data_IF_439203862377
#
_entry.id   IF_439203862377
#
_cell.length_a   1.000
_cell.length_b   1.000
_cell.length_c   1.000
_cell.angle_alpha   90.00
_cell.angle_beta   90.00
_cell.angle_gamma   90.00
#
_symmetry.space_group_name_H-M   'P 1'
#
loop_
_entity.id
_entity.type
_entity.pdbx_description
1 polymer ?
#
# COMPACT_ATOMS: atom_id res chain seq x y z
N UNK A 1 18.01 -3.13 20.95
CA UNK A 1 17.21 -4.28 20.49
C UNK A 1 17.48 -5.43 21.37
N UNK A 2 16.42 -5.91 21.96
CA UNK A 2 16.57 -6.94 22.61
C UNK A 2 16.79 -8.22 21.20
N UNK A 3 17.28 -9.63 20.81
CA UNK A 3 17.44 -10.53 20.26
C UNK A 3 16.40 -10.51 19.53
N UNK A 4 15.95 -10.97 18.26
CA UNK A 4 15.10 -11.01 17.57
C UNK A 4 14.75 -12.44 16.60
N UNK A 5 13.54 -12.71 16.57
CA UNK A 5 13.91 -13.62 15.41
C UNK A 5 12.58 -13.01 14.83
N UNK A 6 12.64 -13.52 13.46
CA UNK A 6 12.20 -13.72 12.33
C UNK A 6 11.67 -14.89 11.65
N UNK A 7 10.05 -15.38 12.26
CA UNK A 7 10.04 -16.75 11.27
C UNK A 7 9.07 -16.26 9.80
N UNK A 8 9.23 -16.75 8.82
CA UNK A 8 8.55 -16.42 7.21
C UNK A 8 8.04 -17.69 6.90
N UNK A 9 6.72 -18.03 7.12
CA UNK A 9 5.84 -18.69 6.62
C UNK A 9 6.07 -18.38 4.88
N UNK A 10 6.25 -19.39 4.12
CA UNK A 10 5.93 -19.19 3.11
C UNK A 10 8.01 -18.95 2.08
N UNK A 11 8.76 -19.43 3.25
CA UNK A 11 10.25 -19.36 3.04
C UNK A 11 10.72 -18.95 1.14
N UNK A 12 10.01 -19.90 0.48
CA UNK A 12 10.39 -20.55 -0.64
C UNK A 12 9.59 -19.81 -1.62
N UNK A 13 8.58 -18.75 -1.39
CA UNK A 13 8.12 -17.70 -2.67
C UNK A 13 8.59 -16.75 -3.06
N UNK A 14 8.37 -16.29 -4.05
CA UNK A 14 8.65 -14.59 -4.68
C UNK A 14 8.71 -13.72 -3.94
N UNK A 15 7.86 -13.57 -2.49
CA UNK A 15 7.59 -12.09 -1.81
C UNK A 15 8.89 -12.66 -1.05
N UNK A 16 9.07 -13.54 -0.31
CA UNK A 16 10.40 -13.59 0.26
C UNK A 16 11.74 -13.49 -0.33
N UNK A 17 11.89 -14.03 -1.70
CA UNK A 17 13.05 -13.80 -2.24
C UNK A 17 12.96 -12.62 -2.99
N UNK A 18 12.17 -11.90 -3.16
CA UNK A 18 12.77 -10.40 -3.80
C UNK A 18 12.06 -8.93 -2.87
N UNK A 19 11.69 -9.60 -1.57
CA UNK A 19 11.18 -8.36 -1.22
C UNK A 19 12.24 -8.26 0.15
N UNK A 20 11.71 -9.48 1.46
CA UNK A 20 11.41 -9.78 2.80
C UNK A 20 13.28 -10.19 2.63
N UNK A 21 13.69 -11.25 2.12
CA UNK A 21 15.44 -11.32 2.29
C UNK A 21 16.24 -9.95 1.82
N UNK A 22 16.14 -9.79 1.04
CA UNK A 22 17.01 -8.36 0.27
C UNK A 22 16.72 -6.91 1.26
N UNK A 23 15.22 -6.91 1.71
CA UNK A 23 15.20 -6.31 2.79
C UNK A 23 16.01 -6.29 4.11
N UNK A 24 15.53 -7.30 4.75
CA UNK A 24 16.46 -7.89 6.06
C UNK A 24 18.00 -7.59 5.79
N UNK A 25 18.73 -8.08 4.56
CA UNK A 25 20.30 -7.85 4.20
C UNK A 25 20.11 -6.17 4.23
N UNK A 26 19.45 -5.49 3.73
CA UNK A 26 19.39 -3.79 3.89
C UNK A 26 19.88 -3.27 5.37
N UNK A 27 18.51 -3.64 5.84
CA UNK A 27 18.67 -3.69 7.84
C UNK A 27 20.31 -3.89 8.06
N UNK A 28 20.68 -5.36 8.19
CA UNK A 28 21.52 -5.84 8.80
C UNK A 28 22.97 -4.91 8.03
N UNK A 29 22.91 -4.46 6.78
CA UNK A 29 24.17 -3.56 6.73
C UNK A 29 23.84 -2.38 6.45
N UNK A 30 22.99 -1.50 7.18
CA UNK A 30 22.73 -0.46 8.02
C UNK A 30 22.67 -0.46 9.32
N UNK A 31 23.56 -1.47 9.70
CA UNK A 31 23.50 -1.68 11.44
C UNK A 31 21.80 -1.35 11.95
N UNK A 32 20.82 -1.46 11.37
CA UNK A 32 19.35 -1.82 11.70
C UNK A 32 18.99 -2.77 12.67
N UNK A 33 19.59 -3.74 12.45
CA UNK A 33 18.88 -5.32 13.61
C UNK A 33 19.96 -5.58 14.79
N UNK A 34 19.23 -6.36 15.57
CA UNK A 34 20.23 -6.44 17.01
C UNK A 34 21.00 -7.53 16.10
N UNK A 35 22.66 -7.00 17.53
CA UNK A 35 23.60 -8.16 17.30
C UNK A 35 23.31 -9.77 17.37
N UNK A 36 22.19 -10.09 18.33
CA UNK A 36 21.72 -10.98 17.91
C UNK A 36 20.30 -11.65 17.45
N UNK A 37 20.40 -11.80 16.19
CA UNK A 37 19.09 -11.88 15.57
C UNK A 37 18.89 -13.20 14.72
N UNK A 38 18.05 -14.38 14.40
CA UNK A 38 17.54 -14.96 13.41
C UNK A 38 16.36 -14.83 12.53
N UNK A 39 16.98 -15.63 11.43
CA UNK A 39 16.03 -15.70 9.97
C UNK A 39 15.74 -17.40 9.99
N UNK A 40 14.49 -17.33 10.21
CA UNK A 40 13.60 -19.40 10.04
C UNK A 40 13.04 -18.78 9.11
N UNK A 41 13.43 -18.98 7.75
CA UNK A 41 12.17 -19.36 6.48
C UNK A 41 11.80 -20.78 6.68
N UNK A 42 10.56 -20.62 6.72
CA UNK A 42 9.64 -21.93 6.76
C UNK A 42 9.43 -22.19 5.37
N UNK A 43 9.17 -23.77 5.09
CA UNK A 43 9.10 -24.38 3.81
C UNK A 43 8.90 -26.00 3.71
N UNK A 44 8.25 -26.62 2.67
CA UNK A 44 7.94 -27.97 2.52
C UNK A 44 9.09 -28.44 1.47
N UNK A 45 10.17 -28.08 1.06
CA UNK A 45 11.26 -28.62 0.22
C UNK A 45 12.24 -28.94 1.32
N UNK A 46 12.79 -29.82 0.75
CA UNK A 46 14.03 -30.50 1.55
C UNK A 46 15.63 -29.62 1.20
N UNK A 47 15.74 -28.58 2.02
CA UNK A 47 16.76 -28.14 1.59
C UNK A 47 17.78 -28.02 3.06
N UNK A 48 18.65 -27.90 2.72
CA UNK A 48 19.82 -27.59 3.88
C UNK A 48 19.81 -26.28 4.09
N UNK A 49 20.51 -25.53 5.38
CA UNK A 49 20.76 -24.23 5.18
C UNK A 49 21.67 -23.75 3.95
N UNK A 50 23.11 -24.57 3.61
CA UNK A 50 23.77 -24.21 2.36
C UNK A 50 22.78 -24.19 1.26
N UNK A 51 21.68 -25.08 0.73
CA UNK A 51 21.00 -25.10 -0.55
C UNK A 51 20.17 -23.78 -0.28
N UNK A 52 19.36 -23.37 0.65
CA UNK A 52 18.83 -22.40 0.53
C UNK A 52 19.50 -21.15 0.65
N UNK A 53 20.67 -20.86 1.57
CA UNK A 53 21.85 -19.44 1.10
C UNK A 53 22.24 -19.52 -0.74
N UNK A 54 22.28 -20.46 -1.30
CA UNK A 54 22.76 -20.82 -2.43
C UNK A 54 21.47 -20.28 -3.26
N UNK A 55 20.64 -20.08 -2.94
CA UNK A 55 19.41 -19.70 -3.63
C UNK A 55 18.70 -18.63 -3.34
N UNK A 56 19.17 -18.26 -2.43
CA UNK A 56 18.41 -16.84 -1.96
C UNK A 56 20.40 -15.38 -2.53
N UNK A 57 21.14 -16.45 -2.38
CA UNK A 57 21.91 -14.96 -3.21
C UNK A 57 22.00 -14.34 -4.24
N UNK A 58 21.61 -15.04 -5.09
CA UNK A 58 21.78 -14.49 -6.31
C UNK A 58 19.95 -13.40 -6.57
N UNK A 59 19.37 -13.65 -5.84
CA UNK A 59 18.16 -13.03 -5.32
C UNK A 59 18.75 -11.25 -4.37
N UNK A 60 19.23 -12.15 -3.65
CA UNK A 60 19.50 -10.62 -2.63
C UNK A 60 20.47 -9.83 -3.41
N UNK A 61 21.83 -10.17 -3.90
CA UNK A 61 22.39 -9.94 -4.90
C UNK A 61 21.47 -8.64 -6.11
N UNK A 62 20.54 -9.11 -6.57
CA UNK A 62 19.53 -8.23 -7.34
C UNK A 62 19.20 -7.86 -6.52
N UNK A 63 18.03 -7.62 -5.83
CA UNK A 63 17.16 -6.73 -5.00
C UNK A 63 17.68 -6.01 -4.12
N UNK A 64 19.31 -6.05 -3.48
CA UNK A 64 19.02 -5.11 -2.02
C UNK A 64 19.85 -3.91 -2.73
N UNK A 65 19.15 -3.10 -1.93
CA UNK A 65 19.74 -1.97 -2.33
C UNK A 65 21.34 -1.10 -2.00
N UNK A 66 21.87 -1.98 -1.40
CA UNK A 66 22.98 -1.64 -0.58
C UNK A 66 23.47 -2.61 -1.67
N UNK A 67 24.68 -1.88 -2.29
CA UNK A 67 26.33 -3.01 -2.70
C UNK A 67 26.36 -4.61 -2.03
N UNK A 68 25.98 -5.71 -2.84
CA UNK A 68 26.70 -6.75 -2.41
C UNK A 68 27.52 -7.09 -2.24
N UNK A 69 28.43 -7.46 -0.70
CA UNK A 69 29.85 -8.01 -0.72
C UNK A 69 29.54 -9.29 -0.12
N UNK A 70 31.03 -10.23 -0.32
CA UNK A 70 30.62 -11.51 -0.43
C UNK A 70 31.19 -11.65 1.18
N UNK A 71 32.03 -11.09 2.09
CA UNK A 71 32.58 -11.20 2.97
C UNK A 71 31.28 -11.00 4.25
N UNK A 72 30.24 -9.94 3.63
CA UNK A 72 28.90 -9.42 4.54
C UNK A 72 28.19 -9.87 3.88
N UNK A 73 27.73 -10.68 2.87
CA UNK A 73 27.00 -11.56 2.80
C UNK A 73 27.00 -13.09 3.38
N UNK A 74 28.08 -13.38 3.43
CA UNK A 74 28.34 -15.02 4.27
C UNK A 74 28.40 -14.25 6.05
N UNK A 75 28.37 -13.35 6.05
CA UNK A 75 28.24 -13.00 7.47
C UNK A 75 26.56 -13.10 7.97
N UNK A 76 25.68 -12.27 6.93
CA UNK A 76 24.33 -12.57 7.05
C UNK A 76 23.73 -13.53 6.87
N UNK A 77 24.11 -14.76 5.91
CA UNK A 77 23.93 -16.22 6.43
C UNK A 77 24.27 -17.00 7.25
N UNK A 78 25.06 -16.95 8.31
CA UNK A 78 24.93 -17.47 9.58
C UNK A 78 24.00 -17.00 10.60
N UNK A 79 22.88 -16.09 9.70
CA UNK A 79 21.75 -15.72 10.82
C UNK A 79 20.57 -16.42 9.91
N UNK A 80 20.89 -16.95 9.09
CA UNK A 80 19.55 -17.40 8.39
C UNK A 80 19.38 -19.23 8.20
N UNK A 81 18.81 -19.69 9.05
CA UNK A 81 18.41 -21.13 9.48
C UNK A 81 17.10 -21.84 8.67
N UNK A 82 17.17 -22.58 7.89
CA UNK A 82 16.07 -23.01 6.67
C UNK A 82 15.20 -23.87 8.03
N UNK A 83 13.78 -24.13 8.31
CA UNK A 83 13.53 -24.91 8.77
C UNK A 83 12.13 -25.33 7.58
N UNK A 84 12.49 -26.57 7.42
CA UNK A 84 11.30 -27.83 6.54
C UNK A 84 10.58 -28.01 7.74
N UNK A 85 9.27 -27.45 7.00
CA UNK A 85 7.83 -28.04 7.89
C UNK A 85 6.94 -27.63 6.81
N UNK A 86 5.77 -28.75 6.86
CA UNK A 86 4.50 -28.93 6.51
C UNK A 86 3.48 -28.11 7.26
N UNK A 87 3.26 -26.70 7.38
CA UNK A 87 2.59 -25.62 8.14
C UNK A 87 1.01 -26.16 8.01
N UNK A 88 0.96 -27.14 7.25
CA UNK A 88 -0.65 -27.48 7.33
C UNK A 88 -1.09 -28.83 8.12
N UNK A 89 0.01 -29.47 8.28
CA UNK A 89 0.40 -30.54 9.46
C UNK A 89 0.42 -29.83 10.89
N UNK A 90 -0.46 -30.10 11.47
CA UNK A 90 -0.49 -29.55 13.47
C UNK A 90 0.83 -29.96 13.68
N UNK A 91 1.17 -31.47 13.86
CA UNK A 91 1.99 -32.50 14.82
C UNK A 91 3.35 -31.10 14.73
N UNK A 92 3.83 -30.98 13.32
CA UNK A 92 5.05 -30.01 12.94
C UNK A 92 5.60 -29.09 14.14
N UNK A 93 4.41 -28.22 14.62
CA UNK A 93 4.29 -26.89 15.26
C UNK A 93 4.73 -27.14 16.74
N UNK A 94 4.52 -28.45 17.16
CA UNK A 94 5.37 -28.55 18.28
C UNK A 94 7.45 -28.91 18.12
N UNK A 95 7.18 -29.58 16.90
CA UNK A 95 8.96 -29.12 16.31
C UNK A 95 9.35 -28.22 16.35
N UNK A 96 8.45 -27.04 15.44
CA UNK A 96 9.08 -26.18 15.80
C UNK A 96 9.29 -25.09 16.96
N UNK A 97 8.38 -25.53 17.89
CA UNK A 97 8.16 -24.81 19.23
C UNK A 97 9.93 -25.44 20.07
N UNK A 98 10.07 -26.68 19.85
CA UNK A 98 11.02 -27.30 20.26
C UNK A 98 12.39 -26.60 19.38
N UNK A 99 12.47 -26.27 18.51
CA UNK A 99 13.50 -25.10 18.18
C UNK A 99 13.75 -23.89 18.57
N UNK A 100 12.48 -23.18 18.57
CA UNK A 100 12.56 -21.85 19.61
C UNK A 100 12.87 -22.33 21.22
N UNK A 101 12.60 -23.28 21.73
CA UNK A 101 13.24 -23.57 23.01
C UNK A 101 14.95 -23.43 23.12
N UNK A 102 15.47 -23.98 22.03
CA UNK A 102 16.97 -23.81 21.56
C UNK A 102 17.48 -22.94 21.47
N UNK A 103 16.27 -21.96 21.01
CA UNK A 103 16.87 -20.42 20.28
C UNK A 103 15.76 -19.31 20.48
N UNK A 104 16.26 -19.23 22.23
CA UNK A 104 15.13 -18.53 22.96
C UNK A 104 15.37 -16.93 22.46
N UNK A 105 14.31 -16.15 22.47
CA UNK A 105 14.15 -14.87 22.00
C UNK A 105 13.01 -14.25 22.88
N UNK A 106 13.46 -12.71 23.01
CA UNK A 106 12.81 -12.02 23.35
C UNK A 106 11.62 -10.90 22.16
N UNK A 107 11.81 -11.01 20.97
CA UNK A 107 11.59 -10.07 20.57
C UNK A 107 11.00 -11.54 19.06
N UNK A 108 9.71 -11.58 19.20
CA UNK A 108 9.31 -12.61 17.61
C UNK A 108 8.44 -12.07 16.82
N UNK A 109 8.68 -12.20 15.36
CA UNK A 109 8.04 -11.28 14.69
C UNK A 109 7.74 -13.05 13.57
N UNK A 110 6.85 -12.53 13.46
CA UNK A 110 5.92 -14.18 12.85
C UNK A 110 5.13 -13.24 10.77
N UNK A 111 6.15 -13.63 10.52
CA UNK A 111 5.43 -13.03 8.31
C UNK A 111 4.69 -14.62 7.80
N UNK A 112 3.52 -13.98 7.56
CA UNK A 112 2.61 -15.16 6.74
C UNK A 112 2.53 -14.23 5.31
N UNK A 113 3.95 -14.80 4.61
CA UNK A 113 3.87 -14.75 3.34
C UNK A 113 3.34 -15.66 2.24
N UNK A 114 2.42 -16.39 2.54
CA UNK A 114 1.86 -17.34 1.74
C UNK A 114 0.19 -16.80 1.35
N UNK A 115 -0.85 -17.74 1.05
CA UNK A 115 -1.51 -17.15 0.45
C UNK A 115 -3.04 -17.01 1.56
N UNK A 116 -3.80 -16.60 1.83
CA UNK A 116 -4.87 -16.02 2.74
C UNK A 116 -5.65 -17.24 3.58
N UNK A 117 -5.40 -18.85 2.55
CA UNK A 117 -6.24 -19.68 2.65
C UNK A 117 -5.21 -20.49 3.90
N UNK A 118 -4.38 -20.24 4.20
CA UNK A 118 -3.10 -20.72 5.32
C UNK A 118 -3.68 -20.26 6.27
N UNK A 119 -3.76 -18.67 6.78
CA UNK A 119 -3.46 -17.86 7.39
C UNK A 119 -4.33 -18.45 9.12
N UNK A 120 -5.52 -18.91 8.58
CA UNK A 120 -6.23 -19.37 10.41
C UNK A 120 -5.47 -21.02 10.68
N UNK A 121 -5.39 -21.90 9.71
CA UNK A 121 -3.89 -22.85 10.35
C UNK A 121 -2.69 -22.27 10.46
N UNK A 122 -2.23 -21.81 10.12
CA UNK A 122 -0.77 -21.36 10.72
C UNK A 122 -1.62 -20.14 11.81
N UNK A 123 -2.34 -19.83 12.23
CA UNK A 123 -2.82 -19.44 13.29
C UNK A 123 -3.01 -20.18 14.35
N UNK A 124 -3.57 -20.72 14.11
CA UNK A 124 -4.08 -21.72 15.12
C UNK A 124 -2.72 -22.97 15.65
N UNK A 125 -1.56 -23.10 14.46
CA UNK A 125 -0.38 -23.62 15.15
C UNK A 125 0.08 -23.11 16.27
N UNK A 126 0.63 -21.83 15.44
CA UNK A 126 1.40 -20.46 16.68
C UNK A 126 0.82 -20.50 17.91
N UNK A 127 -0.35 -20.69 17.72
CA UNK A 127 -1.14 -20.69 18.89
C UNK A 127 -1.30 -21.61 19.79
N UNK A 128 -0.70 -22.54 19.52
CA UNK A 128 -0.31 -23.73 20.45
C UNK A 128 1.26 -23.85 21.13
N UNK A 129 1.72 -22.97 20.31
CA UNK A 129 3.64 -22.78 20.48
C UNK A 129 3.63 -22.08 22.18
N UNK A 130 5.04 -22.54 22.96
CA UNK A 130 4.92 -22.24 24.32
C UNK A 130 6.42 -20.88 24.17
N UNK A 131 7.15 -21.47 23.58
CA UNK A 131 8.69 -20.91 23.28
C UNK A 131 8.69 -19.61 22.71
N UNK A 132 6.86 -18.87 22.37
CA UNK A 132 6.93 -17.80 21.56
C UNK A 132 6.35 -16.74 22.67
N UNK A 133 6.68 -15.82 23.34
CA UNK A 133 6.02 -14.66 24.06
C UNK A 133 5.58 -13.65 22.90
N UNK A 134 4.30 -13.35 23.25
CA UNK A 134 3.94 -12.31 22.57
C UNK A 134 4.30 -12.02 21.30
N UNK A 135 4.13 -12.77 20.62
CA UNK A 135 4.67 -12.92 18.96
C UNK A 135 3.88 -11.53 17.73
N UNK A 136 4.36 -10.97 17.21
CA UNK A 136 4.30 -9.65 15.90
C UNK A 136 4.14 -10.67 15.41
N UNK A 137 2.42 -10.45 14.88
CA UNK A 137 1.92 -11.56 13.08
C UNK A 137 1.74 -10.39 12.21
N UNK A 138 2.39 -10.60 11.09
CA UNK A 138 2.48 -9.70 9.89
C UNK A 138 2.04 -10.36 8.71
N UNK A 139 0.68 -9.89 8.36
CA UNK A 139 -0.28 -10.39 7.43
C UNK A 139 0.27 -9.12 6.23
N UNK A 140 0.24 -10.00 4.71
CA UNK A 140 0.18 -9.47 3.46
C UNK A 140 -1.11 -9.73 3.14
N UNK A 141 -1.89 -8.54 2.29
CA UNK A 141 -2.81 -8.31 1.28
C UNK A 141 -2.87 -9.92 0.62
N UNK A 142 -4.06 -9.68 0.11
CA UNK A 142 -5.37 -9.35 0.28
C UNK A 142 -5.51 -10.34 2.35
N UNK A 143 -6.06 -10.00 3.13
CA UNK A 143 -6.50 -10.35 4.29
C UNK A 143 -7.36 -11.39 4.88
N UNK A 144 -8.60 -12.12 3.29
CA UNK A 144 -9.53 -13.00 3.18
C UNK A 144 -10.09 -12.76 1.60
N UNK A 145 -10.84 -13.97 1.66
CA UNK A 145 -11.21 -14.21 0.01
C UNK A 145 -12.41 -13.38 0.30
N UNK A 146 -13.10 -12.90 1.16
CA UNK A 146 -14.45 -12.50 1.35
C UNK A 146 -13.73 -11.41 2.65
N UNK A 147 -15.36 -10.12 2.87
CA UNK A 147 -15.09 -9.61 4.04
C UNK A 147 -15.10 -10.25 5.68
N UNK A 148 -16.29 -11.37 5.28
CA UNK A 148 -16.99 -12.02 6.44
C UNK A 148 -15.50 -13.14 7.12
N UNK A 149 -14.66 -13.73 6.00
CA UNK A 149 -13.39 -14.49 6.11
C UNK A 149 -12.41 -13.91 6.37
N UNK A 150 -12.04 -12.73 6.27
CA UNK A 150 -11.36 -11.17 6.63
C UNK A 150 -11.86 -11.03 8.27
N UNK A 151 -13.07 -10.90 8.67
CA UNK A 151 -13.06 -10.48 9.70
C UNK A 151 -13.25 -11.28 10.78
N UNK A 152 -13.69 -13.00 10.82
CA UNK A 152 -13.29 -13.87 11.11
C UNK A 152 -12.03 -14.03 11.65
N UNK A 153 -11.13 -13.82 10.69
CA UNK A 153 -9.86 -14.31 10.88
C UNK A 153 -9.08 -12.62 11.79
N UNK A 154 -9.59 -11.73 11.69
CA UNK A 154 -9.04 -10.91 12.26
C UNK A 154 -9.64 -10.73 13.49
N UNK A 155 -10.64 -11.24 13.96
CA UNK A 155 -11.10 -11.62 15.40
C UNK A 155 -10.35 -12.87 16.06
N UNK A 156 -10.25 -13.16 15.51
CA UNK A 156 -9.15 -14.90 15.90
C UNK A 156 -7.90 -14.57 15.97
N UNK A 157 -7.14 -13.58 15.39
CA UNK A 157 -5.71 -13.39 15.71
C UNK A 157 -5.86 -12.13 16.91
N UNK A 158 -6.80 -11.47 16.92
CA UNK A 158 -6.78 -10.36 18.20
C UNK A 158 -7.00 -10.90 18.95
N UNK A 159 -7.95 -11.98 19.27
CA UNK A 159 -8.24 -12.68 20.25
C UNK A 159 -6.89 -13.65 21.05
N UNK A 160 -6.10 -14.11 20.07
CA UNK A 160 -5.14 -14.87 20.17
C UNK A 160 -4.12 -14.36 20.84
N UNK A 161 -3.83 -12.77 20.19
CA UNK A 161 -2.22 -12.14 20.15
C UNK A 161 -2.40 -11.07 20.53
N UNK A 162 -3.79 -10.21 20.80
CA UNK A 162 -3.74 -8.57 20.83
C UNK A 162 -3.63 -8.31 19.71
N UNK A 163 -4.27 -6.68 19.77
CA UNK A 163 -4.62 -6.15 18.33
C UNK A 163 -2.98 -5.35 18.07
N UNK A 164 -2.69 -4.91 19.21
CA UNK A 164 -1.49 -3.85 18.90
C UNK A 164 -0.06 -5.26 18.42
N UNK A 165 -0.70 -6.32 18.56
CA UNK A 165 0.73 -7.30 18.04
C UNK A 165 0.50 -7.54 16.18
N UNK A 166 -0.83 -7.15 15.85
CA UNK A 166 -1.28 -7.55 14.61
C UNK A 166 -0.92 -6.83 14.04
N UNK A 167 0.23 -6.92 12.36
CA UNK A 167 0.72 -6.03 11.85
C UNK A 167 0.42 -6.26 10.14
N UNK A 168 -0.57 -5.28 9.64
CA UNK A 168 -1.21 -5.85 8.50
C UNK A 168 -0.69 -4.86 7.73
N UNK A 169 0.16 -5.22 6.77
CA UNK A 169 1.10 -4.70 5.60
C UNK A 169 -0.11 -3.90 4.41
N UNK A 170 -0.20 -2.69 4.56
CA UNK A 170 -0.15 -2.31 3.04
C UNK A 170 1.11 -1.56 2.67
N UNK A 171 1.91 -2.00 1.63
CA UNK A 171 3.37 -1.48 1.45
C UNK A 171 3.33 0.00 0.54
N UNK A 172 1.87 0.61 0.37
CA UNK A 172 1.62 2.21 0.12
C UNK A 172 2.14 2.91 1.30
N UNK A 173 1.75 2.43 1.99
CA UNK A 173 1.77 3.07 3.65
C UNK A 173 3.48 3.30 4.45
N UNK A 174 4.13 1.89 3.56
CA UNK A 174 5.85 2.15 3.62
C UNK A 174 6.54 2.67 2.95
N UNK A 175 6.13 3.82 1.61
CA UNK A 175 6.31 4.65 0.92
C UNK A 175 6.78 5.97 1.40
N UNK A 176 8.32 5.99 1.51
CA UNK A 176 8.50 7.68 1.61
C UNK A 176 7.78 8.63 1.40
N UNK A 177 7.33 8.81 0.15
CA UNK A 177 6.81 10.15 -0.45
C UNK A 177 4.87 10.16 0.09
N UNK A 178 4.60 8.61 0.70
CA UNK A 178 3.31 9.02 1.32
C UNK A 178 3.53 9.37 2.44
N UNK A 179 4.41 9.41 3.66
CA UNK A 179 4.82 9.36 5.03
C UNK A 179 5.16 10.93 5.15
N UNK A 180 5.72 11.61 3.58
CA UNK A 180 6.34 12.69 3.44
C UNK A 180 4.85 13.91 3.03
N UNK A 181 3.91 13.24 2.49
CA UNK A 181 2.61 14.08 2.64
C UNK A 181 2.56 14.73 4.05
N UNK A 182 2.51 14.22 5.25
CA UNK A 182 2.32 14.97 6.59
C UNK A 182 3.39 16.11 6.97
N UNK A 183 4.05 15.83 6.80
CA UNK A 183 5.27 16.83 6.81
C UNK A 183 5.54 17.71 6.15
N UNK A 184 4.99 17.80 4.43
CA UNK A 184 5.22 18.87 3.41
C UNK A 184 3.81 19.89 4.36
N UNK A 185 2.90 18.67 4.56
CA UNK A 185 1.79 19.79 4.81
C UNK A 185 2.01 20.49 6.34
N UNK A 186 2.58 19.81 7.32
CA UNK A 186 3.20 20.62 8.84
C UNK A 186 3.92 21.40 8.85
N UNK A 187 5.29 20.74 8.19
CA UNK A 187 6.40 21.23 9.05
C UNK A 187 6.89 22.90 7.76
N UNK A 188 6.01 22.49 6.69
CA UNK A 188 5.97 23.90 5.79
C UNK A 188 4.37 25.08 6.37
N UNK A 189 5.10 26.41 6.39
CA UNK A 189 4.46 27.42 6.87
C UNK A 189 3.57 27.43 5.27
N UNK A 190 3.82 27.99 4.34
CA UNK A 190 3.27 27.69 3.08
C UNK A 190 2.04 26.89 2.50
N UNK A 191 1.86 25.53 3.47
CA UNK A 191 0.95 24.81 3.35
C UNK A 191 0.40 24.71 4.79
N UNK A 192 0.89 24.77 5.59
CA UNK A 192 -0.10 24.51 6.98
C UNK A 192 -1.15 25.04 7.49
N UNK A 193 -1.79 26.78 6.67
CA UNK A 193 -2.74 27.40 7.15
C UNK A 193 -3.57 27.29 6.19
N UNK A 194 -3.15 26.49 4.88
CA UNK A 194 -3.88 26.66 3.88
C UNK A 194 -4.44 25.39 3.23
N UNK A 195 -4.46 24.52 3.90
CA UNK A 195 -4.54 22.85 3.94
C UNK A 195 -6.26 22.39 4.71
N UNK A 196 -7.15 23.09 3.55
CA UNK A 196 -8.54 23.16 4.23
C UNK A 196 -9.17 23.47 3.14
N UNK A 197 -10.80 23.68 3.54
CA UNK A 197 -11.86 24.01 2.41
C UNK A 197 -12.24 25.10 1.86
N UNK A 198 -11.51 26.12 2.83
CA UNK A 198 -11.05 27.82 2.41
C UNK A 198 -10.01 28.19 1.21
N UNK A 199 -8.98 26.96 1.31
CA UNK A 199 -7.92 27.72 0.20
C UNK A 199 -7.95 26.30 -0.86
N UNK A 200 -8.02 25.60 -0.84
CA UNK A 200 -8.41 24.12 -1.49
C UNK A 200 -9.60 23.92 -2.24
N UNK A 201 -9.33 24.12 -3.61
CA UNK A 201 -10.46 23.25 -4.75
C UNK A 201 -10.98 21.84 -4.44
N UNK A 202 -9.65 21.58 -5.10
CA UNK A 202 -10.20 19.79 -4.89
C UNK A 202 -8.75 19.26 -5.03
N UNK A 203 -8.72 17.69 -4.60
CA UNK A 203 -7.63 16.85 -4.50
C UNK A 203 -7.90 15.51 -5.75
N UNK A 204 -6.29 15.27 -5.80
CA UNK A 204 -6.74 14.11 -7.09
C UNK A 204 -5.57 13.25 -6.89
N UNK A 205 -5.34 11.91 -6.80
CA UNK A 205 -5.54 10.88 -6.33
C UNK A 205 -5.13 9.61 -7.62
N UNK A 206 -4.16 9.80 -8.17
CA UNK A 206 -4.37 8.79 -9.31
C UNK A 206 -3.00 7.49 -9.02
N UNK A 207 -3.21 6.53 -9.32
CA UNK A 207 -2.36 5.43 -9.76
C UNK A 207 -2.47 4.40 -10.94
N UNK A 208 -1.99 4.59 -11.81
CA UNK A 208 -1.55 3.91 -13.01
C UNK A 208 -0.76 3.18 -13.32
N UNK A 209 -0.79 1.98 -14.28
CA UNK A 209 -0.24 1.11 -14.82
C UNK A 209 0.01 0.91 -16.22
N UNK A 210 0.99 1.35 -16.60
CA UNK A 210 0.89 0.33 -18.05
C UNK A 210 0.73 -0.92 -18.51
N UNK A 211 0.97 -2.09 -17.39
CA UNK A 211 0.69 -3.60 -17.49
C UNK A 211 -0.49 -3.66 -17.41
N UNK A 212 -0.55 -4.77 -17.55
CA UNK A 212 -2.22 -5.61 -17.69
C UNK A 212 -2.13 -6.39 -16.68
N UNK A 213 -3.48 -7.83 -16.58
CA UNK A 213 -3.33 -8.07 -15.85
C UNK A 213 -2.07 -9.28 -15.51
N UNK A 214 -1.87 -10.09 -16.43
CA UNK A 214 -0.72 -10.92 -17.17
C UNK A 214 -1.33 -12.40 -16.39
N UNK A 215 -0.28 -12.61 -15.41
CA UNK A 215 -0.02 -14.14 -14.80
C UNK A 215 -1.16 -14.12 -13.69
N UNK A 216 -1.91 -12.75 -13.42
CA UNK A 216 -2.70 -12.81 -12.01
C UNK A 216 -4.33 -12.82 -12.22
N UNK A 217 -4.62 -13.00 -13.70
CA UNK A 217 -5.98 -13.46 -14.41
C UNK A 217 -7.30 -13.41 -13.27
N UNK A 218 -6.88 -14.77 -12.97
CA UNK A 218 -7.85 -15.42 -12.04
C UNK A 218 -7.63 -14.75 -10.24
N UNK A 219 -6.77 -13.96 -9.82
CA UNK A 219 -7.22 -13.47 -8.78
C UNK A 219 -8.10 -12.06 -9.06
N UNK A 220 -7.84 -11.21 -10.59
CA UNK A 220 -7.78 -9.80 -10.73
C UNK A 220 -9.44 -10.02 -11.20
N UNK A 221 -9.91 -10.92 -11.79
CA UNK A 221 -11.05 -11.32 -12.08
C UNK A 221 -11.78 -11.53 -11.34
N UNK A 222 -11.94 -11.53 -10.10
CA UNK A 222 -12.65 -11.76 -8.92
C UNK A 222 -12.08 -10.49 -7.80
N UNK A 223 -11.42 -9.75 -7.71
CA UNK A 223 -10.74 -8.01 -7.06
C UNK A 223 -11.48 -7.28 -8.05
N UNK A 224 -11.08 -7.51 -9.60
CA UNK A 224 -11.29 -5.81 -9.87
C UNK A 224 -10.52 -4.36 -9.37
N UNK A 225 -10.36 -3.41 -10.03
CA UNK A 225 -9.62 -2.46 -9.61
C UNK A 225 -10.15 -1.67 -8.35
N UNK A 226 -11.43 -1.62 -8.33
CA UNK A 226 -11.84 -1.25 -6.53
C UNK A 226 -11.10 -2.15 -5.49
N UNK A 227 -11.30 -3.16 -5.62
CA UNK A 227 -10.69 -4.29 -4.84
C UNK A 227 -9.29 -4.28 -4.55
N UNK A 228 -8.61 -4.25 -5.73
CA UNK A 228 -6.95 -4.39 -5.84
C UNK A 228 -6.63 -2.78 -5.20
N UNK A 229 -7.20 -2.14 -5.97
CA UNK A 229 -6.60 -0.72 -5.36
C UNK A 229 -7.39 0.27 -4.92
N UNK A 230 -8.50 0.83 -5.07
CA UNK A 230 -9.30 1.58 -4.36
C UNK A 230 -9.35 1.12 -2.83
N UNK A 231 -9.84 -0.14 -2.51
CA UNK A 231 -10.79 -0.31 -0.99
C UNK A 231 -9.19 -0.37 -0.18
N UNK A 232 -7.88 -0.27 -0.11
CA UNK A 232 -6.40 -0.39 0.24
C UNK A 232 -5.76 0.86 0.14
N UNK A 233 -5.32 0.77 -1.01
CA UNK A 233 -4.43 1.87 -0.94
C UNK A 233 -4.55 3.22 -1.51
N UNK A 234 -5.62 3.88 -1.61
CA UNK A 234 -5.92 4.96 -2.73
C UNK A 234 -7.01 5.58 -1.64
N UNK A 235 -7.89 4.91 -0.64
CA UNK A 235 -8.38 5.28 0.07
C UNK A 235 -7.58 5.46 1.94
N UNK A 236 -6.37 5.12 1.85
CA UNK A 236 -5.39 4.86 2.53
C UNK A 236 -4.82 6.29 2.13
N UNK A 237 -4.17 6.82 0.91
CA UNK A 237 -3.24 7.55 0.83
C UNK A 237 -4.53 8.64 1.28
N UNK A 238 -5.94 8.84 0.67
CA UNK A 238 -6.71 9.80 0.61
C UNK A 238 -6.91 10.46 2.10
N UNK A 239 -7.13 9.06 3.14
CA UNK A 239 -7.29 9.92 4.16
C UNK A 239 -5.77 10.21 5.00
N UNK A 240 -4.44 10.18 4.67
CA UNK A 240 -3.30 10.36 5.38
C UNK A 240 -3.39 12.19 4.37
N UNK A 241 -3.97 11.95 3.47
CA UNK A 241 -4.33 13.70 2.95
C UNK A 241 -5.29 14.58 3.36
N UNK A 242 -6.11 13.59 4.35
CA UNK A 242 -7.63 14.70 4.67
C UNK A 242 -7.29 14.45 6.27
N UNK A 243 -6.24 13.74 6.92
CA UNK A 243 -6.31 13.70 8.74
C UNK A 243 -6.39 15.15 9.20
N UNK A 244 -7.12 15.70 10.18
CA UNK A 244 -7.74 16.78 11.28
C UNK A 244 -5.69 17.18 11.98
N UNK A 245 -5.64 16.40 12.67
CA UNK A 245 -4.31 16.30 13.18
C UNK A 245 -2.90 15.48 12.78
N UNK A 246 -2.18 16.16 11.95
CA UNK A 246 -1.09 14.94 11.76
C UNK A 246 -0.15 14.25 12.82
N UNK A 247 0.08 15.20 13.67
CA UNK A 247 0.78 14.73 15.35
C UNK A 247 -0.03 14.10 16.16
N UNK A 248 -1.07 13.47 15.53
CA UNK A 248 -1.80 12.73 16.59
C UNK A 248 -1.76 11.45 15.98
N UNK A 249 -2.51 10.32 16.80
CA UNK A 249 -2.44 9.21 16.50
C UNK A 249 -3.35 8.52 14.83
N UNK A 250 -2.16 8.26 13.94
CA UNK A 250 -2.38 8.18 12.67
C UNK A 250 -3.47 7.47 12.22
N UNK A 251 -3.99 6.00 13.12
CA UNK A 251 -4.57 5.09 12.81
C UNK A 251 -5.99 5.48 13.42
N UNK A 252 -6.09 6.53 14.35
CA UNK A 252 -7.52 7.05 14.64
C UNK A 252 -7.76 8.31 13.78
N UNK A 253 -6.97 8.86 13.41
CA UNK A 253 -6.89 10.01 12.62
C UNK A 253 -7.10 9.49 10.90
N UNK A 254 -7.34 8.50 10.86
CA UNK A 254 -7.49 7.80 9.41
C UNK A 254 -8.85 7.16 9.00
N UNK A 255 -8.84 6.45 10.29
CA UNK A 255 -10.08 6.17 10.43
C UNK A 255 -11.58 7.42 10.73
N UNK A 256 -11.25 8.06 11.24
CA UNK A 256 -12.37 9.43 11.66
C UNK A 256 -12.56 9.91 10.19
N UNK A 257 -11.61 9.89 9.18
CA UNK A 257 -11.88 10.56 7.75
C UNK A 257 -12.91 9.36 6.94
N UNK A 258 -12.53 8.22 7.36
CA UNK A 258 -13.03 7.23 6.38
C UNK A 258 -14.10 7.31 7.20
N UNK A 259 -15.08 6.96 8.09
CA UNK A 259 -16.39 7.17 8.78
C UNK A 259 -17.11 8.33 8.24
N UNK A 260 -16.34 9.66 8.00
CA UNK A 260 -16.59 11.30 7.65
C UNK A 260 -17.04 10.51 6.02
N UNK A 261 -16.45 9.99 5.18
CA UNK A 261 -17.08 9.94 3.64
C UNK A 261 -18.74 9.89 3.58
N UNK A 262 -19.07 11.00 2.69
CA UNK A 262 -20.28 11.34 2.41
C UNK A 262 -20.94 9.71 1.89
N UNK A 263 -22.15 9.90 2.53
CA UNK A 263 -23.21 8.90 2.48
C UNK A 263 -23.03 8.30 0.29
N UNK A 264 -23.14 7.58 0.00
CA UNK A 264 -23.64 7.52 -1.60
C UNK A 264 -24.68 6.67 -1.98
N UNK A 265 -25.83 6.99 -2.54
CA UNK A 265 -27.01 6.63 -3.12
C UNK A 265 -27.47 6.77 -3.96
N UNK A 266 -28.21 5.41 -4.28
CA UNK A 266 -28.74 4.80 -5.96
C UNK A 266 -28.88 6.69 -7.21
N UNK A 267 -29.26 7.45 -6.20
CA UNK A 267 -29.99 8.69 -6.92
C UNK A 267 -28.27 9.49 -7.40
N UNK A 268 -27.12 9.64 -6.83
CA UNK A 268 -25.96 9.58 -6.88
C UNK A 268 -25.24 9.34 -7.29
N UNK A 269 -25.05 7.60 -7.41
CA UNK A 269 -23.93 7.00 -7.59
C UNK A 269 -23.50 7.00 -9.06
N UNK A 270 -23.93 7.66 -10.30
CA UNK A 270 -23.51 7.76 -11.77
C UNK A 270 -22.17 9.23 -11.70
N UNK A 271 -22.57 9.77 -10.99
CA UNK A 271 -22.03 10.79 -10.21
C UNK A 271 -20.87 10.96 -9.58
N UNK A 272 -20.51 9.53 -8.54
CA UNK A 272 -19.63 9.40 -8.01
C UNK A 272 -18.87 7.87 -8.20
N UNK A 273 -19.09 7.63 -9.55
CA UNK A 273 -18.28 6.27 -9.60
C UNK A 273 -18.65 5.85 -11.19
N UNK A 274 -17.10 5.75 -11.99
CA UNK A 274 -17.06 5.16 -13.40
C UNK A 274 -16.36 4.04 -12.95
N UNK A 275 -16.41 2.93 -13.74
CA UNK A 275 -15.85 1.63 -13.99
C UNK A 275 -15.63 1.34 -15.62
N UNK A 276 -14.56 1.22 -15.62
CA UNK A 276 -13.88 0.57 -16.88
C UNK A 276 -13.31 -0.85 -17.36
N UNK A 277 -13.40 -0.82 -18.55
CA UNK A 277 -12.12 -2.72 -18.89
C UNK A 277 -11.35 -2.13 -19.82
N UNK A 278 -10.51 -2.72 -20.23
CA UNK A 278 -9.71 -2.52 -21.23
C UNK A 278 -9.96 -3.42 -22.35
N UNK A 279 -9.60 -3.04 -23.63
CA UNK A 279 -9.63 -3.70 -24.88
C UNK A 279 -8.96 -4.87 -24.58
N UNK A 280 -9.21 -6.30 -24.77
CA UNK A 280 -8.92 -7.41 -24.86
C UNK A 280 -8.72 -7.92 -23.41
N UNK A 281 -9.09 -7.33 -21.75
CA UNK A 281 -9.23 -8.16 -20.75
C UNK A 281 -9.58 -9.01 -21.31
N UNK A 282 -10.85 -9.94 -21.87
CA UNK A 282 -11.23 -10.97 -21.70
C UNK A 282 -10.45 -11.72 -22.70
N UNK A 283 -9.26 -11.56 -22.94
CA UNK A 283 -8.59 -12.76 -23.59
C UNK A 283 -7.47 -12.60 -23.22
N UNK A 284 -6.93 -11.94 -21.80
CA UNK A 284 -5.90 -12.61 -20.92
C UNK A 284 -6.08 -13.93 -20.47
N UNK A 285 -5.00 -14.45 -19.45
CA UNK A 285 -4.75 -15.63 -19.40
C UNK A 285 -5.93 -16.19 -18.00
N UNK A 286 -6.38 -16.76 -17.85
CA UNK A 286 -7.32 -16.73 -16.49
C UNK A 286 -8.50 -16.72 -16.10
N UNK A 287 -8.51 -15.34 -17.21
CA UNK A 287 -9.93 -14.36 -17.44
C UNK A 287 -11.29 -15.31 -17.84
N UNK A 288 -12.45 -14.96 -17.03
CA UNK A 288 -13.47 -15.32 -17.49
C UNK A 288 -14.08 -14.49 -19.31
N UNK A 289 -14.36 -15.74 -20.50
CA UNK A 289 -14.42 -14.48 -21.31
C UNK A 289 -15.99 -13.67 -21.53
N UNK A 290 -16.44 -13.93 -20.37
CA UNK A 290 -17.82 -13.07 -19.97
C UNK A 290 -17.30 -11.80 -18.96
N UNK A 291 -16.15 -11.78 -18.38
CA UNK A 291 -16.15 -10.90 -17.27
C UNK A 291 -16.91 -9.77 -18.09
N UNK A 292 -17.46 -8.71 -16.60
CA UNK A 292 -17.94 -8.20 -16.21
C UNK A 292 -16.65 -7.05 -15.13
N UNK A 293 -15.62 -7.69 -14.54
CA UNK A 293 -14.54 -6.72 -13.88
C UNK A 293 -14.03 -5.36 -14.34
N UNK A 294 -13.76 -4.95 -13.63
CA UNK A 294 -13.68 -3.42 -13.87
C UNK A 294 -11.80 -3.48 -14.12
N UNK A 295 -11.19 -3.00 -14.67
CA UNK A 295 -9.56 -2.81 -14.61
C UNK A 295 -9.55 -1.12 -14.76
N UNK A 296 -10.30 -0.10 -14.42
CA UNK A 296 -10.41 0.83 -14.32
C UNK A 296 -11.75 1.66 -13.31
N UNK A 297 -11.26 2.45 -12.57
CA UNK A 297 -12.27 2.84 -11.82
C UNK A 297 -12.11 4.45 -11.19
N UNK A 298 -13.10 5.15 -11.40
CA UNK A 298 -12.59 6.59 -10.96
C UNK A 298 -13.60 6.88 -10.01
N UNK A 299 -13.75 7.65 -9.18
CA UNK A 299 -14.21 7.74 -8.01
C UNK A 299 -14.35 9.50 -7.82
N UNK A 300 -15.54 10.18 -7.52
CA UNK A 300 -15.85 11.24 -6.94
C UNK A 300 -16.26 11.61 -5.14
N UNK A 301 -15.43 11.51 -4.41
CA UNK A 301 -15.99 11.60 -3.13
C UNK A 301 -15.61 12.88 -2.62
N UNK A 302 -16.85 12.72 -0.82
CA UNK A 302 -16.23 14.00 -0.20
C UNK A 302 -16.34 13.24 0.86
N UNK A 303 -15.56 14.47 1.89
CA UNK A 303 -15.61 14.28 3.09
C UNK A 303 -16.34 15.27 4.03
N UNK A 304 -17.36 14.84 5.05
CA UNK A 304 -18.26 15.83 5.45
C UNK A 304 -17.43 16.07 7.69
N UNK A 305 -16.82 16.78 6.94
CA UNK A 305 -16.08 17.91 8.01
C UNK A 305 -15.78 18.64 8.13
N UNK A 306 -15.32 19.73 9.05
CA UNK A 306 -15.32 21.05 9.05
C UNK A 306 -14.21 21.50 8.04
N UNK A 307 -13.61 20.75 7.72
CA UNK A 307 -11.92 21.20 7.12
C UNK A 307 -12.62 20.68 5.65
N UNK A 308 -12.82 20.02 5.14
CA UNK A 308 -12.95 19.12 3.95
C UNK A 308 -14.42 18.87 3.23
N UNK A 309 -15.49 19.58 4.26
CA UNK A 309 -16.81 20.14 3.33
C UNK A 309 -16.70 21.08 2.17
N UNK A 310 -17.23 19.93 1.04
CA UNK A 310 -17.53 20.92 -0.30
C UNK A 310 -16.25 20.75 -0.99
N UNK A 311 -14.89 20.09 -0.61
CA UNK A 311 -14.09 19.67 -1.16
C UNK A 311 -13.95 18.31 -1.91
N UNK A 312 -14.01 18.30 -3.08
CA UNK A 312 -14.05 16.87 -4.14
C UNK A 312 -12.36 16.39 -3.83
N UNK A 313 -12.71 15.01 -3.76
CA UNK A 313 -11.84 14.00 -3.72
C UNK A 313 -12.05 13.43 -4.85
N UNK A 314 -10.93 13.29 -5.85
CA UNK A 314 -11.00 12.60 -7.19
C UNK A 314 -9.83 11.43 -7.01
N UNK A 315 -10.30 10.09 -7.13
CA UNK A 315 -9.70 9.08 -7.01
C UNK A 315 -9.70 8.57 -8.60
N UNK A 316 -8.49 7.87 -9.01
CA UNK A 316 -8.50 6.88 -10.23
C UNK A 316 -7.21 5.73 -10.49
N UNK A 317 -7.46 4.65 -10.62
CA UNK A 317 -6.67 3.80 -11.09
C UNK A 317 -6.91 2.88 -12.16
N UNK A 318 -6.46 2.66 -12.82
CA UNK A 318 -6.33 1.67 -14.19
C UNK A 318 -5.23 1.00 -14.47
N UNK A 319 -5.41 -0.25 -15.62
CA UNK A 319 -4.64 -0.95 -15.86
C UNK A 319 -4.28 -0.65 -17.53
N UNK A 320 -3.29 -1.31 -18.02
CA UNK A 320 -2.79 -1.05 -19.86
C UNK A 320 -2.81 0.81 -19.87
N UNK A 321 -2.78 1.57 -18.66
CA UNK A 321 -2.64 2.78 -19.16
C UNK A 321 -1.35 3.42 -20.05
N UNK A 322 -1.34 5.01 -20.79
CA UNK A 322 0.07 5.50 -21.33
C UNK A 322 0.84 5.49 -20.23
N UNK A 323 0.74 6.02 -18.96
CA UNK A 323 1.34 5.61 -17.97
C UNK A 323 1.79 5.17 -16.89
N UNK A 324 2.49 4.59 -16.39
CA UNK A 324 2.52 4.43 -14.58
C UNK A 324 3.02 5.42 -13.86
N UNK A 325 1.72 5.88 -12.95
CA UNK A 325 1.90 6.93 -12.09
C UNK A 325 1.27 6.64 -10.88
N UNK A 326 1.99 7.51 -10.01
CA UNK A 326 1.70 7.08 -8.54
C UNK A 326 1.40 8.34 -7.93
N UNK A 327 0.20 9.57 -7.57
CA UNK A 327 0.66 11.14 -7.14
C UNK A 327 -0.76 11.28 -6.65
N UNK A 328 -0.25 12.28 -5.64
CA UNK A 328 -1.50 13.43 -5.32
C UNK A 328 -0.99 14.66 -5.55
N UNK A 329 -2.33 15.12 -6.71
CA UNK A 329 -2.72 16.54 -7.05
C UNK A 329 -2.96 17.51 -6.12
N UNK A 330 -2.85 18.55 -5.25
CA UNK A 330 -3.96 19.29 -4.85
C UNK A 330 -3.85 20.77 -5.62
N UNK A 331 -4.64 21.30 -5.97
CA UNK A 331 -5.33 22.09 -6.65
C UNK A 331 -5.76 23.29 -5.53
N UNK A 332 -5.45 24.44 -5.55
CA UNK A 332 -5.94 25.26 -4.64
C UNK A 332 -6.83 26.40 -5.58
N UNK A 333 -7.58 26.78 -4.81
CA UNK A 333 -8.87 27.95 -5.03
C UNK A 333 -8.18 29.05 -6.28
N UNK A 334 -8.69 29.37 -7.19
CA UNK A 334 -8.22 30.91 -7.95
C UNK A 334 -8.18 32.12 -6.62
N UNK A 335 -7.20 32.73 -6.85
CA UNK A 335 -7.12 33.90 -6.39
C UNK A 335 -7.65 34.84 -7.20
N UNK A 336 -7.98 35.00 -8.52
CA UNK A 336 -8.00 35.69 -9.39
C UNK A 336 -8.79 34.93 -10.25
N UNK A 337 -9.49 35.81 -11.86
CA UNK A 337 -10.24 34.97 -12.85
C UNK A 337 -9.54 34.89 -13.86
N UNK A 338 -8.09 36.07 -14.01
CA UNK A 338 -7.48 35.93 -14.93
C UNK A 338 -5.64 34.96 -14.81
N UNK A 339 -6.08 34.07 -13.46
CA UNK A 339 -4.95 33.40 -13.53
C UNK A 339 -4.98 32.28 -13.16
N UNK A 340 -4.43 30.94 -13.73
CA UNK A 340 -4.30 29.95 -13.36
C UNK A 340 -4.26 29.13 -11.80
N UNK A 341 -4.93 28.41 -11.18
CA UNK A 341 -4.50 27.83 -10.00
C UNK A 341 -3.55 27.23 -9.79
N UNK A 342 -2.69 27.47 -8.47
CA UNK A 342 -1.98 27.12 -7.87
C UNK A 342 -1.93 25.56 -7.44
N UNK A 343 -0.99 24.41 -8.16
CA UNK A 343 -0.82 23.12 -7.75
C UNK A 343 -0.08 22.72 -7.15
N UNK A 344 -0.10 22.01 -6.00
CA UNK A 344 1.04 21.21 -5.53
C UNK A 344 0.87 19.84 -5.80
N UNK A 345 1.83 19.33 -6.34
CA UNK A 345 1.81 17.42 -6.96
C UNK A 345 2.96 17.17 -5.96
N UNK A 346 2.00 15.71 -5.51
CA UNK A 346 3.23 14.83 -4.84
C UNK A 346 3.61 13.71 -5.41
N UNK A 347 4.38 13.24 -5.93
CA UNK A 347 5.13 11.98 -7.03
C UNK A 347 5.62 11.31 -6.00
N UNK A 348 4.57 9.92 -6.30
CA UNK A 348 5.06 8.72 -5.37
C UNK A 348 5.61 8.05 -6.65
N UNK A 349 5.22 7.38 -7.43
CA UNK A 349 6.08 6.38 -8.50
C UNK A 349 5.61 7.11 -9.58
N UNK A 350 7.02 6.80 -10.91
CA UNK A 350 7.88 6.00 -10.76
C UNK A 350 9.04 7.01 -10.50
N UNK A 351 9.08 8.34 -10.18
CA UNK A 351 9.95 9.42 -10.03
C UNK A 351 9.38 9.86 -8.86
N UNK A 352 10.30 9.60 -7.37
CA UNK A 352 9.29 10.51 -5.81
C UNK A 352 10.09 11.83 -6.06
N UNK A 353 9.08 12.48 -5.40
CA UNK A 353 9.17 14.32 -5.70
C UNK A 353 8.27 14.98 -4.96
N UNK A 354 8.57 16.01 -4.73
CA UNK A 354 7.03 17.31 -4.79
C UNK A 354 7.64 18.52 -5.52
N UNK A 355 6.31 18.96 -6.54
CA UNK A 355 6.38 20.33 -7.23
C UNK A 355 5.18 21.05 -7.24
N UNK A 356 5.56 22.52 -7.32
CA UNK A 356 4.56 23.27 -7.04
C UNK A 356 4.24 24.16 -8.08
N UNK A 357 3.78 24.27 -9.04
CA UNK A 357 3.16 25.62 -10.10
C UNK A 357 2.65 26.66 -9.40
N UNK A 358 2.71 27.79 -9.75
CA UNK A 358 2.78 29.26 -8.95
C UNK A 358 3.20 29.81 -10.10
N UNK A 359 2.14 31.34 -9.95
CA UNK A 359 2.19 32.23 -11.32
C UNK A 359 3.49 33.29 -11.11
N UNK A 360 3.97 33.45 -12.23
CA UNK A 360 4.98 34.55 -12.16
C UNK A 360 4.50 35.55 -13.02
N UNK A 361 5.10 36.64 -13.47
CA UNK A 361 4.89 37.88 -14.48
C UNK A 361 5.95 36.82 -15.63
N UNK A 362 5.48 36.84 -16.77
CA UNK A 362 6.26 36.37 -17.70
C UNK A 362 7.55 38.00 -17.85
N UNK A 363 8.71 37.20 -18.12
CA UNK A 363 9.66 38.02 -18.66
C UNK A 363 9.73 39.22 -19.53
N UNK A 364 9.60 40.09 -19.12
CA UNK A 364 9.65 41.47 -20.67
C UNK A 364 8.43 41.37 -21.47
N UNK A 365 7.24 41.08 -20.43
CA UNK A 365 5.50 41.44 -20.66
C UNK A 365 5.02 41.36 -19.93
N UNK A 366 3.52 42.01 -19.86
CA UNK A 366 2.82 42.81 -18.48
C UNK A 366 2.04 41.00 -18.18
N UNK A 367 2.21 39.95 -19.14
CA UNK A 367 1.25 38.97 -18.78
C UNK A 367 1.89 38.29 -17.53
N UNK A 368 0.81 37.09 -17.08
CA UNK A 368 1.36 36.14 -16.19
C UNK A 368 1.49 34.81 -17.01
N UNK A 369 2.48 33.65 -16.18
CA UNK A 369 2.48 32.62 -16.68
C UNK A 369 2.75 31.52 -15.63
N UNK A 370 2.95 29.95 -15.57
CA UNK A 370 3.24 29.17 -14.84
C UNK A 370 4.56 29.50 -14.71
N UNK A 371 5.27 29.28 -13.76
CA UNK A 371 6.44 28.89 -13.18
C UNK A 371 6.18 27.29 -12.45
N UNK A 372 7.10 26.44 -12.15
CA UNK A 372 7.66 25.46 -11.11
C UNK A 372 8.59 25.24 -11.01
N UNK A 373 8.37 25.42 -9.14
CA UNK A 373 9.08 25.11 -8.81
C UNK A 373 9.41 23.27 -7.73
N UNK A 374 10.23 22.13 -7.98
CA UNK A 374 10.33 21.21 -8.27
C UNK A 374 11.41 20.69 -6.85
N UNK A 375 11.07 19.90 -6.24
CA UNK A 375 12.17 18.38 -5.91
C UNK A 375 11.99 17.17 -6.04
N UNK A 376 13.03 17.15 -6.60
CA UNK A 376 13.05 15.11 -7.00
C UNK A 376 14.29 14.48 -6.18
N UNK A 377 13.24 14.28 -5.04
CA UNK A 377 14.27 12.95 -4.16
C UNK A 377 15.32 11.92 -4.62
N UNK A 378 14.86 11.17 -5.56
CA UNK A 378 15.79 10.49 -6.69
C UNK A 378 16.49 10.90 -7.38
N UNK A 379 16.70 12.11 -7.99
CA UNK A 379 17.92 13.03 -8.85
C UNK A 379 18.65 13.23 -7.94
N UNK A 380 18.76 13.23 -6.15
CA UNK A 380 19.56 13.26 -5.57
C UNK A 380 20.46 12.01 -5.13
N UNK A 381 21.14 11.36 -5.36
CA UNK A 381 22.27 10.25 -5.32
C UNK A 381 22.26 10.62 -3.71
N UNK A 382 22.72 11.37 -3.33
CA UNK A 382 22.36 10.85 -1.56
C UNK A 382 21.13 10.59 -0.57
N UNK A 383 20.09 11.32 -1.14
CA UNK A 383 18.36 10.69 -1.16
C UNK A 383 18.13 9.20 -1.41
N UNK A 384 18.49 9.18 -2.71
CA UNK A 384 18.02 7.79 -3.41
C UNK A 384 18.71 6.72 -2.21
N UNK A 385 20.21 6.78 -2.10
CA UNK A 385 21.01 5.87 -1.65
C UNK A 385 20.17 5.58 0.19
N UNK A 386 19.74 6.84 0.33
CA UNK A 386 19.40 6.49 1.72
C UNK A 386 17.63 6.42 2.19
N UNK A 387 16.88 6.18 0.88
CA UNK A 387 15.74 5.80 1.16
C UNK A 387 15.36 4.69 1.21
N UNK A 388 14.68 3.87 2.23
CA UNK A 388 14.02 2.76 2.10
C UNK A 388 13.43 1.99 1.66
N UNK A 389 13.62 0.87 0.66
CA UNK A 389 12.06 0.74 0.33
C UNK A 389 10.83 0.26 1.48
N UNK A 390 9.88 0.19 1.17
CA UNK A 390 8.76 -0.28 2.02
C UNK A 390 8.01 -1.19 2.56
N UNK A 391 9.09 -2.24 2.21
CA UNK A 391 9.06 -3.32 3.01
C UNK A 391 10.41 -3.54 4.01
N UNK A 392 11.80 -2.93 3.64
CA UNK A 392 12.66 -2.41 4.89
C UNK A 392 12.24 -2.11 5.89
N UNK A 393 11.25 -0.51 5.46
CA UNK A 393 10.79 0.29 6.77
C UNK A 393 9.65 -0.54 7.44
N UNK A 394 8.90 -1.74 6.78
CA UNK A 394 8.14 -1.85 7.17
C UNK A 394 8.25 -2.67 8.04
N UNK A 395 9.47 -4.24 7.86
CA UNK A 395 9.80 -5.11 8.58
C UNK A 395 10.99 -4.31 9.98
N UNK A 396 11.38 -3.30 9.82
CA UNK A 396 11.84 -2.83 10.89
C UNK A 396 11.24 -2.07 11.69
N UNK A 397 10.01 -1.74 11.62
CA UNK A 397 8.85 -0.90 12.25
C UNK A 397 8.34 -2.24 13.32
N UNK A 398 8.11 -3.11 12.83
CA UNK A 398 7.31 -4.26 13.40
C UNK A 398 8.31 -5.33 14.23
N UNK A 399 9.73 -4.82 13.79
CA UNK A 399 10.82 -4.80 15.03
C UNK A 399 10.98 -4.88 16.10
N UNK A 400 10.51 -2.90 16.49
CA UNK A 400 10.37 -2.28 17.06
C UNK A 400 9.25 -2.11 17.61
N UNK A 401 8.15 -2.34 17.35
CA UNK A 401 7.27 -2.42 17.84
C UNK A 401 6.76 -0.87 17.43
N UNK A 402 6.83 -0.90 16.61
CA UNK A 402 6.07 0.23 16.21
C UNK A 402 4.66 0.25 14.81
N UNK A 403 3.72 0.02 15.59
CA UNK A 403 2.37 -0.11 14.88
C UNK A 403 1.60 1.16 14.27
N UNK A 404 1.75 2.56 13.89
CA UNK A 404 1.51 3.72 13.38
C UNK A 404 1.14 3.46 12.02
N UNK A 405 1.94 2.76 11.22
CA UNK A 405 2.08 2.84 9.91
C UNK A 405 1.48 1.90 9.27
N UNK A 406 0.46 0.50 9.86
CA UNK A 406 0.02 -0.74 9.95
C UNK A 406 -1.74 -0.36 10.06
N UNK A 407 -2.51 -0.80 8.82
CA UNK A 407 -3.58 -0.59 9.06
C UNK A 407 -4.56 -1.76 9.96
N UNK A 408 -5.35 -0.56 10.98
CA UNK A 408 -6.36 -1.51 11.90
C UNK A 408 -7.38 -1.52 10.90
N UNK A 409 -7.95 -2.84 11.95
CA UNK A 409 -9.30 -3.95 11.59
C UNK A 409 -10.06 -2.78 11.08
N UNK A 410 -10.27 -2.30 11.83
CA UNK A 410 -11.41 -0.94 11.72
C UNK A 410 -11.48 -0.04 10.07
N UNK A 411 -10.71 0.27 9.96
CA UNK A 411 -10.10 0.89 9.09
C UNK A 411 -10.26 -0.20 7.52
N UNK A 412 -9.87 -1.42 7.68
CA UNK A 412 -9.80 -2.18 6.32
C UNK A 412 -11.71 -2.54 6.00
N UNK A 413 -12.05 -3.02 7.52
CA UNK A 413 -13.61 -3.19 7.53
C UNK A 413 -14.45 -2.31 6.74
N UNK A 414 -14.26 -0.87 7.14
CA UNK A 414 -15.18 0.34 6.75
C UNK A 414 -14.76 0.41 5.31
N UNK A 415 -13.89 0.35 5.01
CA UNK A 415 -13.13 0.64 3.39
C UNK A 415 -13.74 -0.58 2.15
N UNK A 416 -13.76 -2.08 3.08
CA UNK A 416 -14.48 -2.91 2.37
C UNK A 416 -16.35 -2.83 2.43
N UNK A 417 -16.23 -2.19 3.60
CA UNK A 417 -18.39 -2.20 3.17
C UNK A 417 -18.33 -1.05 2.59
N UNK A 418 -17.85 0.05 2.76
CA UNK A 418 -18.07 1.40 1.71
C UNK A 418 -17.83 0.95 0.05
N UNK A 419 -16.94 0.00 0.00
CA UNK A 419 -16.34 -0.13 -1.77
C UNK A 419 -17.45 -0.91 -2.02
N UNK A 420 -17.53 -2.01 -1.29
CA UNK A 420 -18.69 -3.16 -1.68
C UNK A 420 -20.18 -2.49 -1.84
N UNK A 421 -20.65 -1.66 -0.86
CA UNK A 421 -22.05 -0.79 -1.35
C UNK A 421 -21.73 -0.04 -2.32
N UNK A 422 -20.64 0.87 -2.82
CA UNK A 422 -20.39 1.11 -3.71
C UNK A 422 -20.75 0.82 -5.34
N UNK A 423 -20.32 -0.77 -5.20
CA UNK A 423 -20.14 -2.11 -6.59
C UNK A 423 -21.80 -1.89 -6.32
N UNK A 424 -22.32 -2.36 -5.59
CA UNK A 424 -23.45 -2.82 -5.09
C UNK A 424 -24.89 -2.25 -6.17
N UNK A 425 -24.38 -0.58 -5.58
CA UNK A 425 -25.41 0.35 -6.25
C UNK A 425 -24.98 0.47 -7.55
N UNK A 426 -23.61 0.72 -7.85
CA UNK A 426 -23.73 0.68 -9.36
C UNK A 426 -24.33 -0.52 -10.32
N UNK A 427 -23.95 -1.47 -9.71
CA UNK A 427 -24.76 -2.71 -10.28
C UNK A 427 -26.06 -2.55 -10.63
N UNK A 428 -26.97 -2.28 -8.95
CA UNK A 428 -28.05 -2.21 -9.18
C UNK A 428 -28.71 -0.84 -9.77
N UNK A 429 -28.53 -0.08 -10.23
CA UNK A 429 -28.49 1.45 -11.10
C UNK A 429 -28.25 0.89 -12.68
N UNK A 430 -27.67 -0.67 -12.71
CA UNK A 430 -27.32 -1.08 -14.43
C UNK A 430 -26.47 -0.16 -15.18
N UNK A 431 -25.69 0.15 -14.30
CA UNK A 431 -24.54 1.20 -14.95
C UNK A 431 -23.66 0.72 -15.73
N UNK A 432 -23.17 0.89 -17.01
CA UNK A 432 -22.15 0.54 -17.79
C UNK A 432 -20.54 0.09 -17.30
N UNK A 433 -19.97 -0.58 -17.78
CA UNK A 433 -18.80 -0.74 -17.68
C UNK A 433 -18.13 -0.12 -18.84
N UNK A 434 -17.36 0.73 -18.93
CA UNK A 434 -16.94 1.42 -20.17
C UNK A 434 -16.01 0.64 -21.14
N UNK A 435 -15.67 0.43 -22.28
CA UNK A 435 -14.72 0.42 -22.75
C UNK A 435 -13.42 0.90 -22.95
N UNK A 436 -12.22 0.74 -22.72
CA UNK A 436 -10.85 1.72 -22.85
C UNK A 436 -9.97 1.16 -23.94
N UNK A 437 -9.01 1.92 -25.06
CA UNK A 437 -8.13 1.32 -25.58
C UNK A 437 -6.89 1.13 -24.30
N UNK A 438 -6.48 0.21 -24.99
CA UNK A 438 -4.82 0.24 -24.49
C UNK A 438 -4.10 1.21 -24.48
N UNK A 439 -3.39 1.43 -23.49
CA UNK A 439 -2.59 2.91 -23.47
C UNK A 439 -3.20 4.51 -23.76
N UNK A 440 -4.96 4.05 -23.44
CA UNK A 440 -5.22 5.60 -23.24
C UNK A 440 -4.73 6.48 -22.17
N UNK A 441 -4.91 7.61 -21.64
CA UNK A 441 -4.70 8.41 -21.16
C UNK A 441 -6.13 8.07 -19.61
N UNK A 442 -7.12 7.99 -20.10
CA UNK A 442 -8.48 7.85 -19.11
C UNK A 442 -9.52 7.13 -20.43
N UNK A 443 -10.10 6.46 -19.66
CA UNK A 443 -11.55 6.70 -20.74
C UNK A 443 -12.39 7.50 -20.83
N UNK A 444 -12.84 8.18 -22.24
CA UNK A 444 -13.96 8.99 -22.38
C UNK A 444 -14.96 9.91 -21.76
N UNK A 445 -15.66 9.00 -20.82
CA UNK A 445 -16.35 8.87 -20.11
C UNK A 445 -16.03 9.77 -18.85
N UNK A 446 -14.92 9.11 -18.57
CA UNK A 446 -14.43 9.92 -17.62
C UNK A 446 -14.68 11.24 -17.02
N UNK A 447 -14.50 12.44 -18.23
CA UNK A 447 -15.20 13.71 -18.20
C UNK A 447 -17.32 14.03 -17.10
N UNK A 448 -17.72 12.91 -17.27
CA UNK A 448 -18.82 12.76 -16.71
C UNK A 448 -18.81 13.18 -14.81
N UNK A 449 -17.58 12.70 -14.65
CA UNK A 449 -17.42 13.09 -13.06
C UNK A 449 -17.03 14.35 -12.56
N UNK A 450 -16.27 15.11 -13.72
CA UNK A 450 -15.84 16.73 -13.60
C UNK A 450 -17.33 17.39 -13.69
N UNK A 451 -16.97 18.83 -12.54
CA UNK A 451 -18.46 19.66 -13.05
C UNK A 451 -17.86 21.03 -13.47
N UNK A 452 -16.32 20.59 -13.67
CA UNK A 452 -15.60 22.08 -14.42
C UNK A 452 -14.40 21.70 -15.31
N UNK A 453 -14.30 22.27 -16.21
CA UNK A 453 -13.01 21.84 -17.10
C UNK A 453 -11.48 21.66 -16.67
N UNK A 454 -11.21 22.65 -15.49
CA UNK A 454 -10.34 22.27 -14.42
C UNK A 454 -9.70 21.51 -13.38
N UNK A 455 -11.26 20.83 -13.23
CA UNK A 455 -11.03 19.49 -12.92
C UNK A 455 -10.43 18.70 -13.45
N UNK A 456 -10.26 18.56 -14.75
CA UNK A 456 -10.23 17.30 -15.25
C UNK A 456 -8.51 16.93 -15.00
N UNK A 457 -7.95 16.11 -15.36
CA UNK A 457 -6.60 14.82 -15.06
C UNK A 457 -5.89 15.56 -16.29
N UNK A 458 -5.30 16.37 -16.34
CA UNK A 458 -4.11 17.37 -16.89
C UNK A 458 -2.76 16.57 -16.69
#
# INVERSE_FOLDING_TARGET
MNKLTLTIFGGTGDLTYRKLLPAMYNLFIKNQLPEAFLITPIGRRNYTDADYQGIIEPWISEFAQVKVKDEQLQAFFKHIHYFRMDFTDKAQYQLLDQYYEAHPTENHVIYYAVAPDFFEGITDGVSTMKNMHEPKIVLEKPFGASLELAKFLSKKLENLFGSDHIYRIDHYLGKEMVRNILTIRDANLLFKNVWNKDNIDHVQISALEEVGVETRGNYYDHAGALKDMVQNHLLQIMSIVAVDDPTGNMNEQQLAVLKQLRPVNELNIKDTLLLGQYEGYREELHVDPASTTETFAALKLFIDNERWQGVPFYIRTGKKMARREIEVKITFKRQREDVDPNVLVIKIQPTEGVYLEFNIKTPGEDSITKAQMDFCQNCNLIFKLNTPEAYERMLHACMIGDNSWFTKWEMIEYSWEYIDALKQMYSDANLPVYPYPQGSVEPKELSQLYHRDFEQWN
#
